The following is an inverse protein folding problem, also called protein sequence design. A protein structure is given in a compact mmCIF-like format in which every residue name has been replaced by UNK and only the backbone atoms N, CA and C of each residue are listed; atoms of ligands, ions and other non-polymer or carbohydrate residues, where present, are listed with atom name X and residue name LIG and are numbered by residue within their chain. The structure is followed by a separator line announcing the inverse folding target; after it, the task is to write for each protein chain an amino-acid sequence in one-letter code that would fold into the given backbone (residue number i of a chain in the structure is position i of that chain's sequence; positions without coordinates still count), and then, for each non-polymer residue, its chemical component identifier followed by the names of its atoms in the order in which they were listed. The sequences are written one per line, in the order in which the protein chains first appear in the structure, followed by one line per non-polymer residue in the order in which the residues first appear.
data_IF_256707757310
#
_entry.id   IF_256707757310
#
_cell.length_a   1.000
_cell.length_b   1.000
_cell.length_c   1.000
_cell.angle_alpha   90.00
_cell.angle_beta   90.00
_cell.angle_gamma   90.00
#
_symmetry.space_group_name_H-M   'P 1'
#
loop_
_entity.id
_entity.type
_entity.pdbx_description
1 polymer ?
#
# COMPACT_ATOMS: atom_id res chain seq x y z
N UNK A 1 -38.74 10.37 -49.27
CA UNK A 1 -39.53 9.85 -48.41
C UNK A 1 -38.06 9.95 -47.44
N UNK A 2 -37.84 11.03 -46.31
CA UNK A 2 -37.02 10.86 -45.47
C UNK A 2 -37.13 9.90 -43.91
N UNK A 3 -36.95 9.41 -44.07
CA UNK A 3 -36.59 8.43 -42.60
C UNK A 3 -35.64 9.61 -41.52
N UNK A 4 -36.20 9.81 -40.71
CA UNK A 4 -35.14 10.60 -39.64
C UNK A 4 -35.11 9.49 -38.43
N UNK A 5 -33.60 8.73 -38.26
CA UNK A 5 -32.99 8.17 -37.59
C UNK A 5 -32.53 8.82 -36.20
N UNK A 6 -33.31 9.36 -35.14
CA UNK A 6 -32.40 10.04 -34.10
C UNK A 6 -31.58 8.64 -33.56
N UNK A 7 -30.28 9.24 -33.31
CA UNK A 7 -29.38 7.96 -32.31
C UNK A 7 -29.25 8.71 -30.98
N UNK A 8 -30.04 8.19 -30.30
CA UNK A 8 -29.80 8.37 -28.68
C UNK A 8 -28.13 7.95 -28.61
N UNK A 9 -27.40 8.89 -27.62
CA UNK A 9 -26.25 8.69 -27.74
C UNK A 9 -25.52 8.18 -26.23
N UNK A 10 -26.45 7.16 -25.62
CA UNK A 10 -25.79 6.87 -23.93
C UNK A 10 -24.74 7.00 -23.76
N UNK A 11 -24.26 8.24 -22.70
CA UNK A 11 -23.27 8.28 -21.92
C UNK A 11 -23.17 7.22 -21.11
N UNK A 12 -22.30 6.26 -21.35
CA UNK A 12 -21.84 5.31 -20.16
C UNK A 12 -20.52 5.62 -19.44
N UNK A 13 -20.90 6.51 -18.03
CA UNK A 13 -20.89 6.85 -17.19
C UNK A 13 -19.63 5.64 -16.35
N UNK A 14 -18.53 5.76 -16.98
CA UNK A 14 -17.51 4.16 -16.04
C UNK A 14 -17.12 4.65 -14.95
N UNK A 15 -18.17 4.05 -13.79
CA UNK A 15 -17.90 4.09 -12.92
C UNK A 15 -16.12 3.50 -12.06
N UNK A 16 -15.83 4.04 -11.84
CA UNK A 16 -14.24 4.08 -11.44
C UNK A 16 -14.63 3.58 -9.69
N UNK A 17 -14.20 2.39 -9.67
CA UNK A 17 -14.05 1.87 -8.47
C UNK A 17 -13.22 2.93 -7.68
N UNK A 18 -14.16 2.97 -6.57
CA UNK A 18 -13.14 4.41 -5.59
C UNK A 18 -11.93 3.09 -5.09
N UNK A 19 -10.85 3.42 -4.87
CA UNK A 19 -9.87 3.01 -4.67
C UNK A 19 -9.89 2.26 -2.74
N UNK A 20 -10.48 1.33 -2.30
CA UNK A 20 -10.98 1.34 -1.03
C UNK A 20 -9.55 1.51 -0.46
N UNK A 21 -9.49 2.27 0.49
CA UNK A 21 -7.83 3.15 0.73
C UNK A 21 -7.25 1.47 1.60
N UNK A 22 -6.01 1.29 1.45
CA UNK A 22 -5.45 0.03 1.68
C UNK A 22 -4.81 1.06 2.75
N UNK A 23 -5.07 1.76 3.80
CA UNK A 23 -4.54 2.81 4.67
C UNK A 23 -4.77 2.31 6.09
N UNK A 24 -4.29 1.50 6.89
CA UNK A 24 -4.72 0.95 7.82
C UNK A 24 -4.72 2.43 8.54
N UNK A 25 -4.80 2.65 10.22
CA UNK A 25 -4.65 3.31 11.37
C UNK A 25 -3.66 2.98 12.04
N UNK A 26 -2.51 2.50 11.39
CA UNK A 26 -1.27 2.40 12.00
C UNK A 26 -0.25 3.94 11.83
N UNK A 27 0.46 3.50 12.54
CA UNK A 27 1.47 5.28 12.71
C UNK A 27 2.07 5.02 11.77
N UNK A 28 2.85 5.90 11.23
CA UNK A 28 3.99 5.48 9.97
C UNK A 28 5.02 5.90 11.15
N UNK A 29 6.58 5.22 10.83
CA UNK A 29 7.45 5.27 11.25
C UNK A 29 7.82 7.83 11.33
N UNK A 30 8.58 8.02 12.47
CA UNK A 30 8.71 9.46 12.38
C UNK A 30 9.32 9.95 11.13
N UNK A 31 8.91 10.80 10.94
CA UNK A 31 9.60 11.66 9.37
C UNK A 31 9.11 11.09 8.16
N UNK A 32 8.22 10.12 8.37
CA UNK A 32 7.33 9.07 7.20
C UNK A 32 6.47 10.56 6.24
N UNK A 33 6.65 11.09 5.11
CA UNK A 33 5.72 12.16 4.59
C UNK A 33 5.43 11.30 3.37
N UNK A 34 4.55 11.78 2.74
CA UNK A 34 3.91 11.48 1.04
C UNK A 34 4.40 11.91 0.28
N UNK A 35 5.23 11.39 -0.93
CA UNK A 35 5.75 11.45 -2.14
C UNK A 35 4.40 12.12 -2.96
N UNK A 36 5.16 12.79 -4.26
CA UNK A 36 4.88 13.47 -5.29
C UNK A 36 3.90 12.26 -6.12
N UNK A 37 3.85 10.95 -6.10
CA UNK A 37 3.45 9.83 -6.33
C UNK A 37 2.29 8.58 -5.65
N UNK A 38 2.30 9.26 -4.21
CA UNK A 38 1.12 9.17 -3.55
C UNK A 38 1.94 8.03 -2.03
N UNK A 39 2.98 7.89 -2.36
CA UNK A 39 3.56 6.48 -1.96
C UNK A 39 4.62 7.45 -0.30
N UNK A 40 4.70 6.58 0.85
CA UNK A 40 4.94 6.60 1.95
C UNK A 40 6.78 6.70 2.05
N UNK A 41 7.15 8.11 1.86
CA UNK A 41 8.81 7.73 2.15
C UNK A 41 9.43 8.51 3.51
N UNK A 42 10.20 7.78 4.07
CA UNK A 42 10.91 7.52 5.49
C UNK A 42 12.84 8.07 5.07
N UNK A 43 12.55 8.71 5.97
CA UNK A 43 14.38 9.32 5.98
C UNK A 43 14.60 7.98 6.86
N UNK A 44 14.39 7.48 7.75
CA UNK A 44 15.30 6.65 8.22
C UNK A 44 15.38 5.32 7.47
N UNK A 45 16.35 4.46 8.05
CA UNK A 45 16.88 3.20 7.10
C UNK A 45 16.21 2.18 7.27
N UNK A 46 16.17 0.58 6.92
CA UNK A 46 15.33 -0.29 6.42
C UNK A 46 14.87 -0.74 7.65
N UNK A 47 15.77 -1.06 8.14
CA UNK A 47 15.67 -1.88 9.90
C UNK A 47 15.10 -0.78 10.96
N UNK A 48 15.31 0.41 11.32
CA UNK A 48 14.51 0.97 11.84
C UNK A 48 12.80 1.30 11.36
N UNK A 49 12.74 1.41 9.92
CA UNK A 49 11.43 1.57 9.64
C UNK A 49 10.51 0.02 9.86
N UNK A 50 11.55 -1.29 9.39
CA UNK A 50 10.67 -2.32 9.55
C UNK A 50 10.47 -2.54 11.13
N UNK A 51 11.22 -1.96 12.25
CA UNK A 51 11.30 -2.29 13.49
C UNK A 51 10.00 -1.21 14.73
N UNK A 52 9.88 -0.05 13.73
CA UNK A 52 9.22 0.37 14.28
C UNK A 52 7.71 -0.09 13.89
N UNK A 53 7.38 -0.23 12.48
CA UNK A 53 6.46 -0.70 11.81
C UNK A 53 6.06 -2.28 12.49
N UNK A 54 6.58 -3.06 13.08
CA UNK A 54 6.66 -4.45 13.65
C UNK A 54 5.97 -4.35 15.12
N UNK A 55 6.57 -3.40 15.92
CA UNK A 55 5.82 -2.80 17.33
C UNK A 55 4.82 -2.45 17.19
N UNK A 56 4.40 -1.48 16.07
CA UNK A 56 2.89 -0.91 15.58
C UNK A 56 1.65 -1.90 15.01
N UNK A 57 2.88 -2.96 14.38
CA UNK A 57 1.39 -4.03 14.28
C UNK A 57 1.08 -5.15 15.13
N UNK A 58 2.24 -5.22 16.66
CA UNK A 58 2.13 -5.91 17.49
C UNK A 58 1.11 -5.45 18.53
N UNK A 59 1.24 -3.97 18.47
CA UNK A 59 0.71 -3.05 19.37
C UNK A 59 -1.18 -3.08 19.44
N UNK A 60 -1.37 -3.03 17.95
CA UNK A 60 -2.53 -3.22 17.32
C UNK A 60 -2.92 -4.63 17.08
N UNK A 61 -2.63 -5.42 17.63
CA UNK A 61 -2.95 -6.90 17.60
C UNK A 61 -3.20 -7.50 16.18
N UNK A 62 -2.29 -7.09 15.37
CA UNK A 62 -2.83 -7.40 13.71
C UNK A 62 -1.00 -8.78 13.49
N UNK A 63 -1.51 -9.56 13.13
CA UNK A 63 -1.06 -10.65 13.21
C UNK A 63 -0.41 -10.68 12.00
N UNK A 64 1.38 -11.37 11.61
CA UNK A 64 1.75 -10.80 10.50
C UNK A 64 3.03 -12.05 10.32
N UNK A 65 3.36 -12.28 9.53
CA UNK A 65 4.10 -13.14 9.09
C UNK A 65 5.54 -11.86 8.22
N UNK A 66 6.72 -11.77 9.04
CA UNK A 66 7.98 -10.60 8.73
C UNK A 66 8.35 -12.02 7.78
N UNK A 67 9.21 -11.22 6.53
CA UNK A 67 9.70 -12.13 5.42
C UNK A 67 11.02 -10.63 5.69
N UNK A 68 12.04 -10.99 5.63
CA UNK A 68 13.38 -10.10 5.49
C UNK A 68 13.56 -9.86 6.74
N UNK A 69 14.96 -8.71 6.72
CA UNK A 69 15.09 -8.01 5.50
C UNK A 69 16.30 -8.83 4.57
N UNK A 70 16.32 -8.69 3.04
CA UNK A 70 16.73 -9.55 2.27
C UNK A 70 16.98 -8.48 0.92
N UNK A 71 18.54 -8.80 0.38
CA UNK A 71 18.58 -7.65 -0.70
C UNK A 71 18.23 -8.28 -2.20
N UNK A 72 18.06 -7.79 -2.80
CA UNK A 72 17.79 -8.39 -4.65
C UNK A 72 17.98 -7.32 -5.38
N UNK A 73 18.57 -7.21 -6.62
CA UNK A 73 18.92 -6.11 -7.65
C UNK A 73 20.01 -5.09 -6.76
N UNK A 74 20.62 -4.69 -5.61
CA UNK A 74 20.56 -3.37 -5.35
C UNK A 74 19.65 -2.87 -4.15
N UNK A 75 18.32 -3.07 -4.30
CA UNK A 75 17.57 -3.07 -3.48
C UNK A 75 17.28 -3.84 -2.01
N UNK A 76 16.83 -3.11 -0.49
CA UNK A 76 16.82 -4.07 0.38
C UNK A 76 15.46 -3.89 0.87
N UNK A 77 14.48 -4.71 0.97
CA UNK A 77 12.89 -5.14 1.44
C UNK A 77 12.86 -6.24 2.88
N UNK A 78 12.37 -5.62 3.34
CA UNK A 78 11.01 -6.40 4.65
C UNK A 78 9.96 -6.30 3.98
N UNK A 79 9.31 -7.45 4.23
CA UNK A 79 7.49 -7.75 3.65
C UNK A 79 6.81 -7.84 5.32
N UNK A 80 5.92 -7.52 5.42
CA UNK A 80 4.64 -8.08 6.08
C UNK A 80 3.81 -8.08 5.78
N UNK A 81 3.03 -9.57 6.00
CA UNK A 81 2.30 -10.77 5.04
C UNK A 81 1.22 -10.19 6.63
N UNK A 82 -0.17 -9.81 6.12
CA UNK A 82 -1.04 -9.65 6.86
C UNK A 82 -2.03 -11.06 7.28
N UNK A 83 -1.90 -11.53 8.43
CA UNK A 83 -2.20 -13.38 8.84
C UNK A 83 -4.36 -12.96 9.29
N UNK A 84 -4.31 -11.32 9.51
CA UNK A 84 -5.48 -11.27 10.08
C UNK A 84 -6.20 -10.94 8.69
N UNK A 85 -7.77 -11.55 8.90
CA UNK A 85 -8.61 -11.12 7.50
C UNK A 85 -9.14 -9.97 7.93
N UNK A 86 -9.35 -9.25 8.29
CA UNK A 86 -9.98 -8.07 8.78
C UNK A 86 -9.67 -7.12 8.43
N UNK A 87 -7.98 -6.98 8.23
CA UNK A 87 -7.05 -6.02 7.32
C UNK A 87 -7.33 -5.50 6.04
N UNK A 88 -7.68 -4.69 6.13
CA UNK A 88 -7.95 -3.99 4.75
C UNK A 88 -6.85 -4.44 3.38
N UNK A 89 -5.89 -4.46 3.76
CA UNK A 89 -4.09 -4.66 3.45
C UNK A 89 -4.09 -6.09 3.43
N UNK A 90 -3.30 -6.50 2.40
CA UNK A 90 -2.54 -8.45 2.31
C UNK A 90 -1.15 -8.02 2.49
N UNK A 91 -0.51 -6.85 2.46
CA UNK A 91 0.84 -6.74 2.99
C UNK A 91 1.17 -5.55 3.18
N UNK A 92 2.61 -5.79 4.21
CA UNK A 92 3.41 -4.38 3.69
C UNK A 92 4.39 -4.29 2.98
N UNK A 93 4.75 -3.55 2.31
CA UNK A 93 6.25 -3.41 1.54
C UNK A 93 7.37 -2.17 2.08
N UNK A 94 8.40 -2.36 3.03
CA UNK A 94 9.18 -1.56 3.16
C UNK A 94 10.64 -1.66 2.85
N UNK A 95 10.67 -0.94 1.40
CA UNK A 95 12.09 -0.72 0.87
C UNK A 95 12.76 0.08 0.63
N UNK A 96 13.92 -0.31 0.83
CA UNK A 96 15.65 0.56 0.76
C UNK A 96 15.65 1.05 -0.51
N UNK A 97 15.67 1.57 -1.44
CA UNK A 97 16.44 2.03 -2.70
C UNK A 97 16.66 3.59 -2.77
N UNK A 98 17.65 3.90 -3.60
CA UNK A 98 18.33 5.04 -3.77
C UNK A 98 18.49 5.97 -2.41
N UNK A 99 19.58 5.10 -1.26
CA UNK A 99 19.08 5.74 -0.28
C UNK A 99 17.78 6.24 0.87
N UNK A 100 16.80 5.83 0.09
CA UNK A 100 15.53 6.26 1.22
C UNK A 100 14.77 4.97 1.57
N UNK A 101 13.75 5.01 2.06
CA UNK A 101 12.96 3.78 2.66
C UNK A 101 11.76 4.33 2.24
N UNK A 102 11.16 3.45 1.52
CA UNK A 102 9.34 3.49 1.07
C UNK A 102 8.48 2.63 1.22
N UNK A 103 7.79 2.89 2.24
CA UNK A 103 6.55 2.01 2.72
C UNK A 103 5.23 2.34 1.53
N UNK A 104 5.01 1.33 1.16
CA UNK A 104 3.60 0.74 0.17
C UNK A 104 3.12 -0.47 0.86
N UNK A 105 1.29 -0.08 0.60
CA UNK A 105 0.42 -1.12 1.35
C UNK A 105 -0.33 -1.74 0.48
N UNK A 106 -0.09 -3.12 0.24
CA UNK A 106 -0.47 -3.65 -0.89
C UNK A 106 -1.93 -4.41 -0.50
N UNK A 107 -3.05 -3.61 -1.07
CA UNK A 107 -4.35 -3.81 -0.79
C UNK A 107 -4.48 -5.51 -0.63
N UNK A 108 -5.77 -5.69 0.00
CA UNK A 108 -6.45 -6.98 -0.19
C UNK A 108 -7.52 -7.18 -1.07
N UNK A 109 -7.33 -7.89 -2.33
CA UNK A 109 -8.69 -8.14 -3.04
C UNK A 109 -10.08 -8.40 -2.16
N UNK A 110 -10.80 -7.85 -3.00
CA UNK A 110 -12.26 -8.41 -2.23
C UNK A 110 -12.40 -8.96 -3.72
N UNK A 111 -12.90 -9.98 -2.56
CA UNK A 111 -13.49 -11.31 -3.36
C UNK A 111 -15.06 -11.37 -3.66
#
# INVERSE_FOLDING_TARGET
MRAILLAATTWLAAIAPSPVGADPTLRMPPGTRTNAAGERVSGRGLRDSSDFLAKQLDKAGIIVKKVGPYRVRGVELTRFLSQTPSTSWLAIHVVRTAGKTVISFVPRPST
#
